data_IF_573502001585
#
_entry.id   IF_573502001585
#
_cell.length_a   1.000
_cell.length_b   1.000
_cell.length_c   1.000
_cell.angle_alpha   90.00
_cell.angle_beta   90.00
_cell.angle_gamma   90.00
#
_symmetry.space_group_name_H-M   'P 1'
#
loop_
_entity.id
_entity.type
_entity.pdbx_description
1 polymer ?
#
# COMPACT_ATOMS: atom_id res chain seq x y z
N UNK A 1 -14.04 0.87 -3.18
CA UNK A 1 -13.92 0.27 -2.07
C UNK A 1 -13.41 1.01 -1.12
N UNK A 2 -12.03 1.53 -0.64
CA UNK A 2 -11.69 2.75 0.19
C UNK A 2 -12.85 3.82 0.60
N UNK A 3 -13.28 4.24 0.10
CA UNK A 3 -14.64 5.40 0.64
C UNK A 3 -15.53 4.91 0.87
N UNK A 4 -16.17 3.75 0.99
CA UNK A 4 -17.01 2.87 1.18
C UNK A 4 -16.65 3.23 2.82
N UNK A 5 -15.41 2.28 3.15
CA UNK A 5 -14.84 1.82 4.11
C UNK A 5 -14.76 3.27 5.35
N UNK A 6 -14.15 4.10 4.34
CA UNK A 6 -13.94 5.47 5.24
C UNK A 6 -15.42 5.88 6.16
N UNK A 7 -16.55 5.77 5.00
CA UNK A 7 -17.91 6.29 4.90
C UNK A 7 -18.43 4.83 6.40
N UNK A 8 -18.28 4.01 6.46
CA UNK A 8 -18.45 2.89 7.16
C UNK A 8 -18.33 3.61 9.04
N UNK A 9 -16.53 3.66 8.53
CA UNK A 9 -16.14 4.06 9.66
C UNK A 9 -16.43 5.41 10.42
N UNK A 10 -16.57 6.45 9.67
CA UNK A 10 -16.91 7.46 10.13
C UNK A 10 -18.67 7.45 10.42
N UNK A 11 -19.36 6.80 9.57
CA UNK A 11 -20.69 6.56 10.77
C UNK A 11 -20.92 5.90 11.99
N UNK A 12 -20.14 4.64 11.87
CA UNK A 12 -20.02 3.68 12.89
C UNK A 12 -19.00 4.02 13.88
N UNK A 13 -18.34 5.18 14.26
CA UNK A 13 -16.99 5.94 15.07
C UNK A 13 -17.71 7.00 15.63
N UNK A 14 -18.67 7.62 14.45
CA UNK A 14 -19.18 9.15 15.14
C UNK A 14 -20.83 9.53 15.49
N UNK A 15 -21.77 7.97 14.72
CA UNK A 15 -22.72 8.24 14.98
C UNK A 15 -22.67 7.46 16.17
N UNK A 16 -22.43 5.99 16.30
CA UNK A 16 -23.27 5.15 17.02
C UNK A 16 -22.09 4.63 18.38
N UNK A 17 -20.80 5.05 18.32
CA UNK A 17 -19.84 5.67 18.90
C UNK A 17 -19.12 3.88 19.91
N UNK A 18 -19.22 3.41 18.94
CA UNK A 18 -19.36 1.79 19.18
C UNK A 18 -18.01 1.33 19.69
N UNK A 19 -16.70 2.59 19.07
CA UNK A 19 -15.39 2.14 19.75
C UNK A 19 -14.40 1.43 19.01
N UNK A 20 -13.80 0.86 19.21
CA UNK A 20 -12.69 -0.38 18.47
C UNK A 20 -13.53 -1.23 17.58
N UNK A 21 -14.40 -1.68 18.26
CA UNK A 21 -15.43 -2.61 17.47
C UNK A 21 -15.95 -2.47 16.14
N UNK A 22 -16.50 -1.26 16.29
CA UNK A 22 -16.57 -0.19 14.91
C UNK A 22 -15.95 -0.60 13.73
N UNK A 23 -14.74 0.01 13.85
CA UNK A 23 -13.63 -0.08 12.91
C UNK A 23 -13.37 -1.41 11.90
N UNK A 24 -13.09 -2.73 13.06
CA UNK A 24 -13.32 -3.90 12.72
C UNK A 24 -14.62 -4.61 11.63
N UNK A 25 -15.74 -4.13 12.05
CA UNK A 25 -17.01 -4.09 11.43
C UNK A 25 -16.82 -3.48 10.34
N UNK A 26 -16.56 -1.93 10.30
CA UNK A 26 -16.82 -1.07 8.92
C UNK A 26 -15.85 -1.72 8.03
N UNK A 27 -14.66 -2.14 8.15
CA UNK A 27 -13.70 -2.75 7.15
C UNK A 27 -14.26 -4.19 6.83
N UNK A 28 -15.22 -4.65 7.41
CA UNK A 28 -15.16 -6.45 7.04
C UNK A 28 -16.70 -5.93 6.47
N UNK A 29 -17.36 -5.35 6.89
CA UNK A 29 -18.84 -5.38 5.92
C UNK A 29 -18.18 -4.06 4.56
N UNK A 30 -17.33 -3.30 4.20
CA UNK A 30 -16.85 -2.90 2.99
C UNK A 30 -15.97 -4.06 2.19
N UNK A 31 -15.09 -4.94 2.64
CA UNK A 31 -14.83 -6.01 2.05
C UNK A 31 -16.08 -6.96 1.24
N UNK A 32 -16.70 -7.35 2.27
CA UNK A 32 -17.78 -8.20 1.77
C UNK A 32 -18.93 -7.05 0.74
N UNK A 33 -18.86 -6.33 1.15
CA UNK A 33 -19.83 -5.54 0.16
C UNK A 33 -19.09 -5.30 -1.38
N UNK A 34 -17.58 -4.66 -1.08
CA UNK A 34 -16.95 -5.09 -1.95
C UNK A 34 -16.84 -6.93 -3.21
N UNK A 35 -17.19 -7.40 -2.35
CA UNK A 35 -16.82 -8.81 -3.10
C UNK A 35 -18.08 -9.09 -3.93
N UNK A 36 -19.08 -9.06 -3.22
CA UNK A 36 -20.96 -8.73 -3.33
C UNK A 36 -21.21 -7.73 -4.82
N UNK A 37 -20.58 -6.56 -4.64
CA UNK A 37 -20.32 -5.91 -6.04
C UNK A 37 -19.48 -6.34 -6.77
N UNK A 38 -18.65 -7.25 -6.75
CA UNK A 38 -17.79 -7.90 -8.44
C UNK A 38 -18.25 -8.94 -8.47
N UNK A 39 -18.74 -9.49 -7.76
CA UNK A 39 -19.42 -11.22 -8.38
C UNK A 39 -20.67 -10.68 -9.06
N UNK A 40 -21.85 -9.49 -9.07
CA UNK A 40 -22.26 -8.90 -10.18
C UNK A 40 -22.20 -8.99 -11.73
N UNK A 41 -21.23 -8.52 -12.33
CA UNK A 41 -20.68 -8.75 -13.58
C UNK A 41 -20.66 -10.41 -14.24
N UNK A 42 -20.22 -11.15 -12.77
CA UNK A 42 -20.14 -12.63 -13.50
C UNK A 42 -21.45 -13.31 -13.29
N UNK A 43 -22.46 -12.55 -12.16
CA UNK A 43 -23.77 -13.41 -12.29
C UNK A 43 -24.60 -12.99 -13.45
N UNK A 44 -24.24 -11.83 -13.93
CA UNK A 44 -25.12 -11.32 -14.81
C UNK A 44 -24.22 -11.85 -16.58
N UNK A 45 -23.19 -12.62 -16.65
CA UNK A 45 -23.05 -13.41 -17.96
C UNK A 45 -22.05 -12.10 -18.59
N UNK A 46 -21.53 -10.56 -17.82
CA UNK A 46 -21.18 -9.86 -18.81
C UNK A 46 -19.80 -9.60 -19.26
N UNK A 47 -19.03 -11.31 -18.62
CA UNK A 47 -17.73 -11.89 -18.49
C UNK A 47 -17.02 -12.18 -19.75
N UNK A 48 -16.21 -12.64 -20.30
CA UNK A 48 -15.55 -13.91 -21.07
C UNK A 48 -15.33 -14.46 -19.91
N UNK A 49 -15.46 -14.76 -18.60
CA UNK A 49 -14.44 -15.71 -17.77
C UNK A 49 -16.11 -16.33 -16.65
N UNK A 50 -16.14 -17.44 -16.81
CA UNK A 50 -17.34 -18.38 -16.28
C UNK A 50 -16.78 -18.85 -15.32
N UNK A 51 -17.60 -18.78 -14.57
CA UNK A 51 -17.58 -20.26 -12.92
C UNK A 51 -17.44 -21.50 -13.44
N UNK A 52 -16.37 -22.22 -13.37
CA UNK A 52 -16.39 -23.62 -14.45
C UNK A 52 -15.90 -24.37 -12.74
N UNK A 53 -16.19 -25.46 -12.79
CA UNK A 53 -15.92 -27.04 -12.50
C UNK A 53 -14.05 -26.89 -11.74
N UNK A 54 -13.92 -26.70 -10.48
CA UNK A 54 -12.20 -26.73 -10.62
C UNK A 54 -11.69 -28.38 -11.04
N UNK A 55 -10.68 -28.11 -11.45
CA UNK A 55 -10.02 -29.54 -11.66
C UNK A 55 -8.55 -28.91 -11.02
N UNK A 56 -7.97 -29.91 -10.11
CA UNK A 56 -7.12 -30.12 -9.49
C UNK A 56 -6.07 -30.57 -10.38
N UNK A 57 -4.97 -29.79 -11.32
CA UNK A 57 -3.85 -30.16 -12.05
C UNK A 57 -2.63 -29.28 -11.33
N UNK A 58 -1.75 -30.42 -11.09
CA UNK A 58 -0.72 -30.41 -10.58
C UNK A 58 0.29 -29.28 -10.96
N UNK A 59 0.71 -29.48 -12.06
CA UNK A 59 1.51 -28.80 -13.34
C UNK A 59 0.80 -27.12 -12.88
N UNK A 60 -0.32 -26.91 -12.94
CA UNK A 60 -0.98 -25.69 -12.99
C UNK A 60 -0.68 -25.06 -11.45
N UNK A 61 -1.01 -25.69 -10.06
CA UNK A 61 -0.22 -25.42 -9.14
C UNK A 61 0.60 -24.85 -8.78
N UNK A 62 1.77 -25.82 -9.60
CA UNK A 62 3.23 -25.33 -9.49
C UNK A 62 3.53 -23.88 -10.23
N UNK A 63 2.92 -23.89 -11.20
CA UNK A 63 3.04 -22.12 -12.23
C UNK A 63 2.25 -21.31 -10.92
N UNK A 64 1.12 -21.17 -10.21
CA UNK A 64 0.57 -20.42 -9.57
C UNK A 64 1.54 -20.34 -8.64
N UNK A 65 2.08 -21.31 -7.67
CA UNK A 65 2.99 -21.07 -6.34
C UNK A 65 4.28 -20.45 -7.32
N UNK A 66 5.12 -20.98 -8.63
CA UNK A 66 6.19 -20.31 -8.65
C UNK A 66 6.21 -18.54 -9.20
N UNK A 67 4.70 -18.42 -9.89
CA UNK A 67 4.51 -16.71 -10.03
C UNK A 67 3.83 -16.41 -8.90
N UNK A 68 3.64 -16.75 -7.87
CA UNK A 68 3.26 -16.00 -6.82
C UNK A 68 3.90 -15.79 -5.37
N UNK A 69 5.28 -16.92 -5.70
CA UNK A 69 6.27 -16.79 -4.73
C UNK A 69 6.82 -15.96 -4.39
N UNK A 70 7.69 -15.12 -5.20
CA UNK A 70 8.44 -13.58 -5.34
C UNK A 70 7.75 -12.92 -4.64
N UNK A 71 6.32 -12.32 -4.95
CA UNK A 71 5.31 -11.36 -4.01
C UNK A 71 5.28 -11.76 -2.87
N UNK A 72 4.94 -12.99 -2.17
CA UNK A 72 4.75 -13.58 -1.17
C UNK A 72 6.00 -13.51 -0.39
N UNK A 73 7.27 -13.84 -0.94
CA UNK A 73 8.89 -13.64 -0.24
C UNK A 73 8.70 -12.35 0.16
N UNK A 74 8.60 -11.42 -0.61
CA UNK A 74 8.97 -9.93 -0.53
C UNK A 74 7.75 -9.22 0.56
N UNK A 75 6.20 -9.93 0.29
CA UNK A 75 5.83 -9.39 1.46
C UNK A 75 5.78 -9.36 3.19
N UNK A 76 6.59 -10.76 3.42
CA UNK A 76 7.18 -12.12 4.06
C UNK A 76 8.87 -10.68 5.17
N UNK A 77 9.32 -10.67 3.99
CA UNK A 77 10.42 -9.73 4.21
C UNK A 77 10.47 -8.81 4.73
N UNK A 78 9.45 -7.58 4.00
CA UNK A 78 8.80 -6.47 4.58
C UNK A 78 8.22 -6.87 5.86
N UNK A 79 7.51 -7.19 6.34
CA UNK A 79 7.02 -7.44 7.81
C UNK A 79 7.82 -8.16 8.61
N UNK A 80 9.42 -9.07 8.41
CA UNK A 80 9.98 -9.58 9.09
C UNK A 80 10.86 -8.26 9.29
N UNK A 81 11.06 -7.21 8.56
CA UNK A 81 11.66 -5.88 8.58
C UNK A 81 11.70 -5.30 9.63
N UNK A 82 10.17 -4.93 9.63
CA UNK A 82 9.70 -3.96 10.31
C UNK A 82 9.83 -4.55 11.73
N UNK A 83 9.27 -6.12 12.16
CA UNK A 83 9.36 -6.40 13.31
C UNK A 83 10.82 -5.88 14.15
N UNK A 84 11.65 -6.40 13.45
CA UNK A 84 13.05 -6.28 13.67
C UNK A 84 13.53 -4.30 13.64
N UNK A 85 13.01 -3.90 13.12
CA UNK A 85 13.37 -2.78 13.25
C UNK A 85 13.08 -1.70 14.50
N UNK A 86 11.38 -2.65 14.80
CA UNK A 86 10.70 -1.99 15.82
C UNK A 86 11.30 -2.70 17.02
N UNK A 87 11.74 -3.85 16.79
CA UNK A 87 12.68 -4.49 18.30
C UNK A 87 13.86 -3.81 18.32
N UNK A 88 14.51 -3.80 17.40
CA UNK A 88 16.19 -2.98 17.66
C UNK A 88 15.88 -1.14 18.11
N UNK A 89 15.29 -0.75 17.57
CA UNK A 89 14.70 0.66 18.01
C UNK A 89 14.28 1.05 19.40
N UNK A 90 13.44 -0.34 19.90
CA UNK A 90 13.12 0.25 21.10
C UNK A 90 14.33 -0.04 22.46
N UNK A 91 15.28 -0.91 21.98
CA UNK A 91 16.55 -1.61 22.56
C UNK A 91 17.85 -0.18 22.51
N UNK A 92 17.88 0.61 21.21
CA UNK A 92 18.62 1.56 21.06
C UNK A 92 18.19 3.03 21.66
N UNK A 93 16.82 3.29 21.33
CA UNK A 93 16.49 4.56 21.63
C UNK A 93 15.02 4.62 22.05
N UNK A 94 14.45 3.49 22.91
CA UNK A 94 13.68 3.39 23.45
C UNK A 94 12.19 3.69 22.92
N UNK A 95 11.06 4.12 24.06
CA UNK A 95 9.72 4.32 22.70
C UNK A 95 9.70 5.63 22.42
N UNK A 96 10.73 6.45 22.38
CA UNK A 96 10.62 7.98 21.37
C UNK A 96 11.15 7.64 20.20
N UNK A 97 12.06 6.84 19.79
CA UNK A 97 12.70 6.09 18.35
C UNK A 97 11.78 5.17 17.82
N UNK A 98 10.97 4.07 18.24
CA UNK A 98 9.48 3.60 18.15
C UNK A 98 8.19 4.47 17.76
N UNK A 99 8.07 5.29 18.18
CA UNK A 99 7.57 6.54 18.00
C UNK A 99 7.85 7.15 16.30
N UNK A 100 8.71 7.73 16.34
CA UNK A 100 9.25 8.33 15.09
C UNK A 100 9.30 7.59 14.39
N UNK A 101 9.85 6.23 14.08
CA UNK A 101 9.67 4.91 12.82
C UNK A 101 8.28 5.34 12.61
N UNK A 102 6.99 4.81 13.50
CA UNK A 102 5.43 5.25 13.58
C UNK A 102 5.69 5.95 12.44
N UNK A 103 5.42 7.24 12.50
CA UNK A 103 5.97 8.46 11.87
C UNK A 103 6.27 8.12 10.65
N UNK A 104 7.23 7.57 10.46
CA UNK A 104 7.98 7.33 8.88
C UNK A 104 7.00 6.54 8.23
N UNK A 105 6.45 5.65 9.09
CA UNK A 105 5.29 3.99 8.78
C UNK A 105 4.52 4.82 7.79
N UNK A 106 3.75 5.82 8.72
CA UNK A 106 2.77 6.45 8.36
C UNK A 106 3.14 7.23 7.36
N UNK A 107 3.83 8.04 6.66
CA UNK A 107 4.11 8.51 5.24
C UNK A 107 5.01 7.40 4.23
N UNK A 108 5.20 6.54 4.65
CA UNK A 108 5.46 5.46 3.59
C UNK A 108 3.99 4.68 3.32
N UNK A 109 2.94 4.75 4.23
CA UNK A 109 1.64 4.12 3.97
C UNK A 109 1.02 4.68 2.99
N UNK A 110 1.68 6.54 2.98
CA UNK A 110 0.63 7.12 1.62
C UNK A 110 1.31 7.06 0.48
N UNK A 111 2.99 6.92 0.14
CA UNK A 111 3.63 6.79 -0.85
C UNK A 111 3.30 5.60 -1.70
N UNK A 112 3.83 4.28 -0.94
CA UNK A 112 4.36 3.35 -0.96
C UNK A 112 2.55 2.91 -1.76
N UNK A 113 1.54 3.00 -1.63
CA UNK A 113 0.44 2.85 -2.83
C UNK A 113 0.15 3.32 -4.06
N UNK A 114 0.62 4.72 -3.93
CA UNK A 114 0.58 5.46 -4.91
C UNK A 114 1.73 5.13 -6.43
N UNK A 115 2.90 4.31 -5.76
CA UNK A 115 4.35 3.97 -6.36
C UNK A 115 3.71 2.26 -7.00
N UNK A 116 3.02 1.36 -5.82
CA UNK A 116 2.03 0.14 -6.11
C UNK A 116 1.23 0.87 -7.20
N UNK A 117 0.26 1.52 -7.33
CA UNK A 117 -0.78 1.49 -8.15
C UNK A 117 -0.07 1.60 -9.77
N UNK A 118 0.90 2.33 -9.77
CA UNK A 118 1.64 2.70 -11.46
C UNK A 118 1.95 1.09 -11.34
N UNK A 119 2.76 0.28 -11.10
CA UNK A 119 3.04 -0.83 -11.49
C UNK A 119 1.97 -1.71 -11.20
N UNK A 120 0.69 -2.11 -10.98
CA UNK A 120 -0.16 -2.60 -10.98
C UNK A 120 -0.98 -2.21 -11.89
N UNK A 121 -1.14 -1.26 -12.37
CA UNK A 121 -1.55 -0.88 -13.77
C UNK A 121 -0.71 -1.56 -14.81
N UNK A 122 0.52 -2.13 -14.80
CA UNK A 122 0.90 -1.96 -16.07
C UNK A 122 0.58 -3.44 -16.05
N UNK A 123 0.79 -4.85 -15.51
CA UNK A 123 0.08 -6.03 -15.44
C UNK A 123 -0.97 -6.38 -16.40
N UNK A 124 -2.10 -5.45 -16.75
CA UNK A 124 -3.31 -5.91 -17.61
C UNK A 124 -3.05 -5.43 -18.76
N UNK A 125 -2.15 -4.12 -18.97
CA UNK A 125 -1.62 -3.24 -20.62
C UNK A 125 -0.73 -4.27 -21.06
N UNK A 126 0.44 -4.88 -20.45
CA UNK A 126 1.39 -5.35 -20.87
C UNK A 126 0.83 -6.57 -20.87
N UNK A 127 0.52 -7.55 -20.31
CA UNK A 127 -0.35 -8.93 -20.32
C UNK A 127 -0.84 -8.67 -22.01
N UNK A 128 -1.69 -7.39 -22.27
CA UNK A 128 -2.87 -8.05 -23.06
C UNK A 128 -2.24 -7.49 -24.53
N UNK A 129 -0.71 -6.80 -24.87
CA UNK A 129 -0.01 -6.24 -25.71
C UNK A 129 0.87 -6.90 -25.74
N UNK A 130 1.72 -7.99 -25.20
CA UNK A 130 2.28 -9.59 -24.93
C UNK A 130 1.76 -10.32 -25.73
N UNK A 131 0.16 -10.53 -25.85
CA UNK A 131 -0.68 -11.82 -26.57
C UNK A 131 -0.67 -11.03 -27.62
N UNK A 132 -0.51 -9.84 -27.94
CA UNK A 132 -0.92 -9.21 -29.47
C UNK A 132 0.43 -9.22 -30.12
N UNK A 133 1.27 -9.44 -29.82
CA UNK A 133 2.87 -9.87 -29.75
C UNK A 133 3.04 -7.84 -30.52
N UNK A 134 2.69 -6.96 -29.76
CA UNK A 134 2.95 -5.23 -30.01
C UNK A 134 4.04 -5.11 -28.97
N UNK A 135 5.05 -5.66 -29.21
CA UNK A 135 6.65 -4.84 -28.23
C UNK A 135 7.05 -3.31 -28.24
N UNK A 136 6.49 -2.91 -29.50
CA UNK A 136 6.81 -0.95 -28.97
C UNK A 136 6.00 -0.75 -28.36
N UNK A 137 4.62 -0.81 -28.01
CA UNK A 137 3.64 -0.52 -27.52
C UNK A 137 3.94 -1.18 -25.63
N UNK A 138 4.08 -2.26 -25.50
CA UNK A 138 5.03 -2.59 -24.23
C UNK A 138 6.31 -1.92 -23.68
N UNK A 139 7.07 -1.48 -24.31
CA UNK A 139 8.37 -0.66 -24.28
C UNK A 139 8.01 0.78 -23.82
N UNK A 140 6.27 1.24 -24.92
CA UNK A 140 5.88 2.96 -24.60
C UNK A 140 5.27 3.00 -23.00
N UNK A 141 4.68 2.10 -23.05
CA UNK A 141 3.48 1.31 -21.95
C UNK A 141 4.80 1.67 -20.59
N UNK A 142 5.72 1.07 -20.20
CA UNK A 142 6.89 0.78 -19.12
C UNK A 142 7.67 2.10 -19.76
N UNK A 143 7.72 2.73 -20.39
CA UNK A 143 8.57 3.90 -20.37
C UNK A 143 7.52 5.32 -19.44
N UNK A 144 6.12 4.92 -20.04
CA UNK A 144 5.22 6.05 -19.08
C UNK A 144 5.58 5.93 -17.66
N UNK A 145 4.91 4.64 -17.50
CA UNK A 145 5.24 4.09 -15.94
C UNK A 145 6.32 4.63 -15.36
N UNK A 146 7.79 4.36 -15.93
CA UNK A 146 9.06 4.48 -14.84
C UNK A 146 8.91 5.74 -15.12
N UNK A 147 8.44 7.02 -15.97
CA UNK A 147 8.57 8.32 -16.02
C UNK A 147 7.38 8.95 -14.70
N UNK A 148 6.38 8.30 -14.54
CA UNK A 148 5.26 8.53 -13.36
C UNK A 148 5.46 8.29 -12.53
N UNK A 149 6.46 6.98 -11.83
CA UNK A 149 6.86 6.78 -10.85
C UNK A 149 7.86 7.24 -10.24
N UNK A 150 9.13 7.97 -11.29
CA UNK A 150 10.04 8.88 -10.93
C UNK A 150 9.50 10.05 -10.48
N UNK A 151 8.66 10.71 -11.20
CA UNK A 151 8.09 11.54 -11.00
C UNK A 151 7.24 11.81 -9.45
N UNK A 152 6.40 10.72 -9.26
CA UNK A 152 5.57 10.56 -7.87
C UNK A 152 7.15 10.47 -6.82
N UNK A 153 7.53 9.76 -6.83
CA UNK A 153 9.15 9.32 -5.52
C UNK A 153 9.73 10.82 -5.77
N UNK A 154 10.55 11.50 -6.71
CA UNK A 154 11.33 12.56 -6.52
C UNK A 154 9.94 14.03 -5.67
N UNK A 155 8.64 14.03 -6.32
CA UNK A 155 7.85 15.03 -5.88
C UNK A 155 7.92 14.66 -4.10
N UNK A 156 7.79 13.26 -4.00
CA UNK A 156 7.79 12.96 -2.56
C UNK A 156 8.91 13.11 -1.73
N UNK A 157 10.21 13.10 -2.36
CA UNK A 157 11.14 13.20 -1.45
C UNK A 157 11.41 14.57 -1.42
N UNK A 158 10.87 15.74 -2.21
CA UNK A 158 11.36 16.93 -2.47
C UNK A 158 9.93 17.24 -1.34
N UNK A 159 8.82 16.81 -1.22
CA UNK A 159 7.73 17.19 0.22
C UNK A 159 8.12 16.66 1.25
N UNK A 160 8.96 15.66 1.59
CA UNK A 160 9.26 15.24 2.81
C UNK A 160 10.73 15.84 3.61
N UNK A 161 11.83 16.32 2.07
CA UNK A 161 12.66 17.09 2.91
C UNK A 161 12.33 18.63 3.14
N UNK A 162 11.17 19.03 2.13
CA UNK A 162 11.05 20.37 2.32
C UNK A 162 10.23 20.62 3.08
N UNK A 163 9.07 20.09 3.88
CA UNK A 163 7.78 20.04 4.52
C UNK A 163 8.16 19.08 5.97
N UNK A 164 9.30 18.77 6.79
CA UNK A 164 9.04 17.70 7.63
C UNK A 164 8.16 17.81 8.83
N UNK A 165 8.21 19.52 8.90
CA UNK A 165 6.97 20.09 9.85
C UNK A 165 6.19 19.97 10.00
N UNK A 166 5.11 19.80 8.32
CA UNK A 166 4.42 19.77 8.29
C UNK A 166 3.55 18.07 8.21
N UNK A 167 4.30 17.37 8.48
CA UNK A 167 4.28 15.74 8.67
C UNK A 167 4.09 15.95 10.08
N UNK A 168 5.27 16.45 10.94
CA UNK A 168 5.44 16.05 12.26
C UNK A 168 3.82 16.53 12.72
N UNK A 169 3.38 17.57 12.80
CA UNK A 169 2.74 18.51 12.80
C UNK A 169 1.28 17.55 12.69
N UNK A 170 0.58 16.80 11.57
CA UNK A 170 -0.19 15.98 11.52
C UNK A 170 -0.63 14.91 12.60
N UNK A 171 0.87 14.22 12.82
CA UNK A 171 0.89 13.23 13.86
C UNK A 171 1.12 13.34 15.17
N UNK A 172 1.51 14.59 15.99
CA UNK A 172 2.20 14.78 16.92
C UNK A 172 1.45 16.34 17.49
N UNK A 173 0.89 16.61 18.37
CA UNK A 173 0.12 18.07 18.63
C UNK A 173 0.78 18.85 20.14
N UNK A 174 1.43 17.51 21.00
CA UNK A 174 1.81 18.07 21.82
C UNK A 174 2.90 17.27 22.51
N UNK A 175 4.20 17.97 22.05
CA UNK A 175 6.00 17.38 22.07
C UNK A 175 6.82 17.80 22.25
N UNK A 176 7.77 17.34 23.16
CA UNK A 176 9.17 18.20 23.36
C UNK A 176 9.74 18.57 21.93
N UNK A 177 10.32 19.92 22.00
CA UNK A 177 11.28 20.42 21.05
C UNK A 177 12.40 19.14 20.45
N UNK A 178 13.06 18.85 21.77
CA UNK A 178 14.38 17.93 21.26
C UNK A 178 13.21 16.67 20.07
N UNK A 179 12.16 16.20 20.78
CA UNK A 179 11.39 15.16 19.97
C UNK A 179 11.19 15.34 18.76
N UNK A 180 10.93 16.65 18.05
CA UNK A 180 9.73 17.14 16.87
C UNK A 180 11.06 17.58 16.30
N UNK A 181 12.33 18.25 16.53
CA UNK A 181 13.71 17.51 15.94
C UNK A 181 14.31 16.48 15.41
N UNK A 182 14.34 15.49 16.57
CA UNK A 182 14.77 14.67 15.99
C UNK A 182 13.78 13.61 15.15
N UNK A 183 12.59 13.90 15.31
CA UNK A 183 11.68 13.61 13.89
C UNK A 183 11.55 14.24 12.84
N UNK A 184 12.16 15.55 12.95
CA UNK A 184 12.32 15.86 11.22
C UNK A 184 12.93 15.74 10.75
N UNK A 185 14.42 15.64 11.59
CA UNK A 185 15.98 14.99 11.16
C UNK A 185 15.84 13.63 10.63
N UNK A 186 14.78 12.63 11.23
CA UNK A 186 14.44 11.51 10.50
C UNK A 186 13.65 11.17 9.39
N UNK A 187 12.70 12.71 9.20
CA UNK A 187 12.10 12.27 7.92
C UNK A 187 12.69 12.86 6.96
N UNK A 188 13.67 13.85 7.02
CA UNK A 188 14.63 14.33 6.21
C UNK A 188 15.26 12.64 5.22
N UNK A 189 15.99 12.65 6.52
CA UNK A 189 16.61 10.71 5.87
C UNK A 189 16.21 9.97 5.64
N UNK A 190 14.87 9.85 5.60
CA UNK A 190 13.84 9.17 5.11
C UNK A 190 13.62 9.72 3.78
N UNK A 191 13.67 10.86 3.44
CA UNK A 191 13.40 11.36 2.38
C UNK A 191 14.41 10.73 0.99
N UNK A 192 15.33 10.66 1.47
CA UNK A 192 16.44 10.23 0.75
C UNK A 192 16.24 8.67 -0.08
N UNK A 193 15.52 7.84 0.58
CA UNK A 193 14.76 6.47 0.44
C UNK A 193 13.95 6.27 -0.81
N UNK A 194 13.50 7.83 -1.21
CA UNK A 194 12.50 8.11 -2.81
C UNK A 194 13.86 8.38 -3.66
N UNK A 195 14.74 8.70 -3.49
CA UNK A 195 15.53 9.35 -4.80
C UNK A 195 16.85 8.04 -5.28
#
# INVERSE_FOLDING_TARGET
>A
MSVLIVVLEFTFLSIFHWGIWAAALASSLGMILCVLVALIPFARGRLQLQFCRPRFSLPVIQQIVACGSPNFLNNVAARVTSILMNAVLLRMGGQNAVSIYGILMYADGFIQPLLYGCCDSLQPAVSYNWGARNLQRIWAIERYCFSAAAAISLLSAVVLFAFPGAVTTLFLSDMDAAFLDAAQTAIRLFALTYL
#
